data_IF_332011509263
#
_entry.id   IF_332011509263
#
_cell.length_a   1.000
_cell.length_b   1.000
_cell.length_c   1.000
_cell.angle_alpha   90.00
_cell.angle_beta   90.00
_cell.angle_gamma   90.00
#
_symmetry.space_group_name_H-M   'P 1'
#
loop_
_entity.id
_entity.type
_entity.pdbx_description
1 polymer ?
#
# COMPACT_ATOMS: atom_id res chain seq x y z
N UNK A 1 -4.09 -11.16 -3.15
CA UNK A 1 -3.33 -10.46 -1.95
C UNK A 1 -2.75 -8.67 -1.76
N UNK A 2 -3.40 -8.21 -3.04
CA UNK A 2 -2.97 -6.93 -2.86
C UNK A 2 -4.49 -6.16 -2.16
N UNK A 3 -5.53 -6.32 -2.88
CA UNK A 3 -6.79 -5.72 -2.52
C UNK A 3 -6.68 -6.33 -1.12
N UNK A 4 -6.76 -7.64 -0.43
CA UNK A 4 -6.56 -8.18 0.94
C UNK A 4 -5.95 -7.34 2.00
N UNK A 5 -4.55 -7.40 1.41
CA UNK A 5 -3.79 -6.20 2.08
C UNK A 5 -4.47 -4.94 2.42
N UNK A 6 -5.30 -4.14 1.19
CA UNK A 6 -5.52 -2.83 1.65
C UNK A 6 -6.95 -3.12 2.58
N UNK A 7 -7.63 -3.55 2.23
CA UNK A 7 -8.95 -4.29 3.02
C UNK A 7 -8.02 -4.22 4.72
N UNK A 8 -7.56 -4.92 4.92
CA UNK A 8 -7.18 -5.11 6.26
C UNK A 8 -6.31 -4.33 7.10
N UNK A 9 -5.33 -3.47 6.07
CA UNK A 9 -4.93 -2.60 6.87
C UNK A 9 -5.83 -1.12 6.92
N UNK A 10 -6.83 -0.89 5.99
CA UNK A 10 -8.19 -0.15 6.01
C UNK A 10 -8.75 -0.43 7.65
N UNK A 11 -9.39 -1.64 7.70
CA UNK A 11 -9.64 -1.89 8.97
C UNK A 11 -8.69 -2.38 10.12
N UNK A 12 -7.49 -2.25 10.10
CA UNK A 12 -7.25 -2.14 11.53
C UNK A 12 -6.84 -0.30 11.71
N UNK A 13 -6.76 0.16 10.71
CA UNK A 13 -6.56 1.76 10.69
C UNK A 13 -8.22 2.25 11.47
N UNK A 14 -9.19 1.88 11.00
CA UNK A 14 -10.67 2.24 11.64
C UNK A 14 -10.67 1.55 13.04
N UNK A 15 -10.16 0.55 13.33
CA UNK A 15 -10.45 -0.22 14.74
C UNK A 15 -9.31 0.10 15.75
N UNK A 16 -7.83 0.62 15.15
CA UNK A 16 -7.09 1.75 15.70
C UNK A 16 -6.54 2.75 15.19
N UNK A 17 -7.12 4.02 15.72
CA UNK A 17 -6.87 4.75 15.30
C UNK A 17 -5.77 5.61 15.68
N UNK A 18 -5.14 4.89 17.31
CA UNK A 18 -4.48 5.41 18.16
C UNK A 18 -3.14 4.83 17.60
N UNK A 19 -2.01 5.94 16.68
CA UNK A 19 -1.00 5.29 16.13
C UNK A 19 -0.03 6.05 15.37
N UNK A 20 -0.33 7.39 15.70
CA UNK A 20 1.34 8.67 14.97
C UNK A 20 2.15 8.25 15.00
N UNK A 21 3.19 7.46 14.77
CA UNK A 21 4.16 7.19 14.91
C UNK A 21 5.39 8.29 14.62
N UNK A 22 5.53 8.82 15.21
CA UNK A 22 6.70 9.50 15.16
C UNK A 22 7.93 9.49 14.86
N UNK A 23 9.07 9.52 14.18
CA UNK A 23 10.34 9.42 14.03
C UNK A 23 10.87 10.58 13.84
N UNK A 24 11.95 11.28 14.67
CA UNK A 24 12.63 12.22 14.03
C UNK A 24 11.81 13.31 13.17
N UNK A 25 10.59 13.51 13.66
CA UNK A 25 9.80 14.36 13.15
C UNK A 25 8.88 14.32 11.76
N UNK A 26 9.23 12.94 11.36
CA UNK A 26 8.39 12.01 10.79
C UNK A 26 7.12 10.92 10.73
N UNK A 27 6.03 11.64 10.40
CA UNK A 27 4.99 10.86 10.56
C UNK A 27 5.13 9.37 9.94
N UNK A 28 5.47 8.54 10.46
CA UNK A 28 5.71 6.95 9.78
C UNK A 28 3.80 6.55 10.12
N UNK A 29 3.65 6.78 8.86
CA UNK A 29 2.61 6.60 8.38
C UNK A 29 2.78 4.93 7.22
N UNK A 30 1.76 4.14 6.76
CA UNK A 30 2.19 2.79 6.67
C UNK A 30 2.44 3.18 4.75
N UNK A 31 2.47 4.48 4.66
CA UNK A 31 3.16 4.98 3.14
C UNK A 31 4.82 4.16 3.27
N UNK A 32 5.33 4.58 4.21
CA UNK A 32 6.85 4.48 4.33
C UNK A 32 7.38 3.07 4.66
N UNK A 33 6.37 2.04 5.38
CA UNK A 33 6.29 0.78 5.48
C UNK A 33 6.30 -0.02 4.30
N UNK A 34 4.92 0.75 3.39
CA UNK A 34 5.04 0.32 1.98
C UNK A 34 6.76 0.20 1.50
N UNK A 35 6.91 1.49 1.24
CA UNK A 35 8.37 2.20 0.08
C UNK A 35 9.44 0.77 0.93
N UNK A 36 9.74 0.76 1.99
CA UNK A 36 10.56 -0.08 2.78
C UNK A 36 10.07 -1.70 2.26
N UNK A 37 8.87 -1.81 2.23
CA UNK A 37 8.82 -3.47 1.67
C UNK A 37 9.10 -3.64 -0.20
N UNK A 38 8.66 -2.48 -0.76
CA UNK A 38 8.96 -2.25 -1.89
C UNK A 38 10.87 -2.57 -2.32
N UNK A 39 11.19 -1.61 -1.52
CA UNK A 39 12.82 -1.39 -1.42
C UNK A 39 13.61 -2.66 -1.66
N UNK A 40 12.96 -4.01 -0.10
CA UNK A 40 13.70 -4.81 0.05
C UNK A 40 13.19 -5.90 -0.79
N UNK A 41 11.93 -5.93 -1.44
CA UNK A 41 11.41 -6.77 -2.18
C UNK A 41 12.23 -6.47 -3.50
N UNK A 42 13.13 -5.50 -4.07
CA UNK A 42 13.75 -5.12 -5.57
C UNK A 42 15.06 -5.52 -5.14
N UNK A 43 15.48 -5.59 -3.61
CA UNK A 43 17.09 -6.13 -3.59
C UNK A 43 17.02 -7.67 -3.07
N UNK A 44 16.12 -8.25 -3.33
CA UNK A 44 16.28 -9.84 -3.14
C UNK A 44 16.30 -10.06 -4.32
N UNK A 45 17.21 -11.61 -4.61
CA UNK A 45 17.84 -12.32 -5.07
C UNK A 45 16.97 -13.23 -5.89
N UNK A 46 16.73 -13.55 -7.04
CA UNK A 46 15.75 -14.65 -7.43
C UNK A 46 15.16 -15.72 -7.07
N UNK A 47 16.34 -16.08 -5.85
CA UNK A 47 15.76 -17.56 -5.34
C UNK A 47 14.97 -17.49 -3.83
N UNK A 48 14.80 -16.07 -3.60
CA UNK A 48 13.83 -15.62 -2.87
C UNK A 48 12.64 -15.14 -3.58
N UNK A 49 11.88 -15.74 -4.78
CA UNK A 49 10.65 -15.32 -5.45
C UNK A 49 9.38 -14.73 -4.33
N UNK A 50 9.06 -15.77 -3.45
CA UNK A 50 7.76 -15.94 -3.00
C UNK A 50 8.09 -14.64 -2.37
N UNK A 51 9.16 -14.25 -1.52
CA UNK A 51 9.45 -13.30 -0.30
C UNK A 51 8.90 -12.18 -1.24
N UNK A 52 9.71 -11.89 -2.39
CA UNK A 52 10.26 -10.77 -3.67
C UNK A 52 8.63 -10.04 -3.68
N UNK A 53 7.79 -11.15 -4.61
CA UNK A 53 6.11 -10.97 -4.59
C UNK A 53 5.41 -10.74 -3.35
N UNK A 54 5.88 -11.01 -2.31
CA UNK A 54 5.33 -10.74 -0.88
C UNK A 54 5.17 -9.67 -0.63
N UNK A 55 6.50 -9.03 -0.50
CA UNK A 55 7.65 -7.41 -0.29
C UNK A 55 6.80 -6.76 -1.53
N UNK A 56 7.07 -6.91 -2.40
CA UNK A 56 6.61 -5.88 -3.48
C UNK A 56 5.11 -5.75 -3.32
N UNK A 57 3.91 -7.34 -3.46
CA UNK A 57 2.75 -7.02 -3.23
C UNK A 57 1.89 -6.29 -2.13
N UNK A 58 2.55 -6.40 -1.07
CA UNK A 58 2.10 -5.52 0.16
C UNK A 58 3.03 -3.92 0.39
N UNK A 59 4.17 -3.92 -0.09
CA UNK A 59 4.49 -2.69 -0.29
C UNK A 59 3.75 -1.71 -1.01
N UNK A 60 3.91 -2.14 -2.74
CA UNK A 60 2.84 -1.38 -3.08
C UNK A 60 1.18 -1.07 -2.82
N UNK A 61 0.44 -2.26 -2.53
CA UNK A 61 -0.29 -1.77 -1.42
C UNK A 61 -0.82 -0.84 -1.23
N UNK A 62 0.04 -1.02 -0.08
CA UNK A 62 0.38 0.48 1.21
C UNK A 62 0.53 1.43 0.44
N UNK A 63 1.76 1.68 -0.13
CA UNK A 63 1.85 2.72 -1.19
C UNK A 63 0.47 3.57 -1.72
N UNK A 64 0.23 3.06 -2.41
CA UNK A 64 -0.91 2.54 -3.39
C UNK A 64 -2.86 3.33 -2.53
N UNK A 65 -2.92 2.45 -1.33
CA UNK A 65 -3.88 3.14 -0.41
C UNK A 65 -3.64 4.58 -0.06
N UNK A 66 -2.40 4.92 0.43
CA UNK A 66 -2.25 5.92 0.79
C UNK A 66 -2.08 6.74 -0.36
N UNK A 67 -1.40 6.82 -1.22
CA UNK A 67 -1.50 8.02 -2.40
C UNK A 67 -3.38 8.11 -2.66
N UNK A 68 -3.98 7.55 -2.89
CA UNK A 68 -5.01 7.31 -2.99
C UNK A 68 -6.17 7.85 -1.86
N UNK A 69 -5.77 8.12 -0.74
CA UNK A 69 -6.21 8.76 -0.09
C UNK A 69 -5.66 10.34 0.31
N UNK A 70 -4.41 10.57 0.21
CA UNK A 70 -3.59 11.77 0.09
C UNK A 70 -4.40 12.73 -1.30
N UNK A 71 -5.00 12.25 -2.51
CA UNK A 71 -5.43 12.48 -3.83
C UNK A 71 -6.60 12.71 -3.63
N UNK A 72 -7.57 11.53 -3.47
CA UNK A 72 -9.20 11.69 -3.46
C UNK A 72 -9.75 11.88 -2.39
N UNK A 73 -8.93 11.82 -1.23
CA UNK A 73 -9.75 12.56 0.21
C UNK A 73 -8.96 13.87 0.82
N UNK A 74 -10.18 14.65 1.53
CA UNK A 74 -9.81 15.08 2.71
C UNK A 74 -8.53 14.94 3.72
N UNK A 75 -7.97 13.82 3.44
CA UNK A 75 -6.74 13.11 4.45
C UNK A 75 -7.85 12.98 5.99
N UNK A 76 -8.88 12.99 6.40
CA UNK A 76 -9.72 12.24 7.27
C UNK A 76 -9.64 11.30 7.54
N UNK A 77 -9.93 10.50 8.40
CA UNK A 77 -10.11 9.48 9.54
C UNK A 77 -11.03 8.87 8.78
N UNK A 78 -12.22 9.54 8.79
CA UNK A 78 -13.44 9.58 7.86
C UNK A 78 -13.85 8.76 6.67
N UNK A 79 -12.67 10.01 6.06
CA UNK A 79 -12.50 9.57 4.68
C UNK A 79 -12.03 8.33 4.22
N UNK A 80 -11.29 7.36 4.80
CA UNK A 80 -10.55 6.11 4.41
C UNK A 80 -11.71 4.79 3.88
N UNK A 81 -13.26 5.19 4.65
CA UNK A 81 -14.19 4.45 4.02
C UNK A 81 -15.27 5.28 3.23
N UNK A 82 -14.63 6.34 2.39
CA UNK A 82 -16.12 6.93 2.03
C UNK A 82 -15.86 5.90 0.36
N UNK A 83 -16.88 6.27 -0.35
CA UNK A 83 -16.73 5.89 -1.50
C UNK A 83 -15.51 6.27 -2.66
N UNK A 84 -15.37 7.59 -2.58
CA UNK A 84 -14.41 8.19 -2.78
C UNK A 84 -13.01 7.48 -2.97
N UNK A 85 -12.42 7.05 -1.98
CA UNK A 85 -11.35 6.32 -1.51
C UNK A 85 -11.61 5.37 -1.77
N UNK A 86 -12.41 4.41 -1.73
CA UNK A 86 -13.03 2.37 -1.98
C UNK A 86 -12.92 2.83 -3.32
N UNK A 87 -13.49 4.09 -4.27
CA UNK A 87 -12.71 3.71 -5.96
C UNK A 87 -11.83 3.90 -6.42
N UNK A 88 -11.05 5.01 -5.70
CA UNK A 88 -9.70 4.95 -5.72
C UNK A 88 -8.67 4.02 -5.39
N UNK A 89 -9.03 3.39 -4.42
CA UNK A 89 -8.33 1.59 -4.48
C UNK A 89 -8.61 0.40 -5.26
N UNK A 90 -9.86 0.62 -5.86
CA UNK A 90 -10.56 -0.19 -7.07
C UNK A 90 -9.63 0.43 -8.23
N UNK A 91 -9.43 1.52 -8.85
CA UNK A 91 -8.64 2.02 -9.57
C UNK A 91 -7.61 1.51 -9.61
N UNK A 92 -6.83 1.69 -8.28
CA UNK A 92 -5.27 1.18 -8.44
C UNK A 92 -4.95 -0.12 -8.58
N UNK A 93 -5.76 -0.48 -7.81
CA UNK A 93 -6.05 -2.15 -7.62
C UNK A 93 -5.78 -2.43 -9.18
N UNK A 94 -6.97 -1.84 -9.91
CA UNK A 94 -7.14 -2.33 -11.32
C UNK A 94 -5.84 -1.79 -12.23
N UNK A 95 -5.24 -0.79 -12.03
CA UNK A 95 -4.21 -0.26 -12.86
C UNK A 95 -3.14 -1.34 -12.37
N UNK A 96 -2.63 -1.36 -11.15
CA UNK A 96 -1.08 -2.63 -10.91
C UNK A 96 -1.71 -3.75 -11.49
N UNK A 97 -3.01 -4.62 -11.38
CA UNK A 97 -3.44 -5.82 -11.80
C UNK A 97 -2.97 -5.62 -14.21
N UNK A 98 -3.30 -4.62 -14.25
CA UNK A 98 -3.11 -4.01 -15.69
C UNK A 98 -1.35 -4.20 -15.91
N UNK A 99 -0.90 -3.36 -15.31
CA UNK A 99 0.51 -3.54 -15.61
C UNK A 99 1.28 -4.50 -14.76
N UNK A 100 0.69 -5.73 -14.21
CA UNK A 100 1.39 -6.72 -13.30
C UNK A 100 2.59 -7.34 -14.27
N UNK A 101 1.92 -7.53 -15.87
CA UNK A 101 3.15 -8.58 -16.86
C UNK A 101 4.35 -7.53 -17.08
N UNK A 102 4.12 -6.28 -17.25
CA UNK A 102 5.06 -5.53 -17.39
C UNK A 102 6.45 -5.42 -16.68
N UNK A 103 5.52 -5.54 -15.33
CA UNK A 103 6.23 -5.51 -13.37
C UNK A 103 6.95 -6.91 -13.53
N UNK A 104 6.47 -7.99 -13.59
CA UNK A 104 6.80 -9.33 -13.41
C UNK A 104 7.92 -9.61 -14.61
N UNK A 105 8.15 -9.17 -15.68
CA UNK A 105 8.45 -9.57 -17.23
C UNK A 105 9.86 -8.19 -16.96
N UNK A 106 9.96 -7.58 -16.17
CA UNK A 106 11.36 -6.39 -16.31
C UNK A 106 12.17 -6.33 -15.10
N UNK A 107 11.89 -7.28 -14.20
CA UNK A 107 12.28 -7.87 -12.99
C UNK A 107 12.93 -9.32 -12.97
#
# INVERSE_FOLDING_TARGET
MFIAVILSVRTAVFLFPSGKILIAGMHINHFWIGVLLVAVGLSLRKKYSAMRMVSGAVGSALIADELVFLLATDRTLGAYWSACSLAGVAVGAMAVFMFRKRICDTI
#
